data_IF_747942425962
#
_entry.id   IF_747942425962
#
_cell.length_a   1.000
_cell.length_b   1.000
_cell.length_c   1.000
_cell.angle_alpha   90.00
_cell.angle_beta   90.00
_cell.angle_gamma   90.00
#
_symmetry.space_group_name_H-M   'P 1'
#
loop_
_entity.id
_entity.type
_entity.pdbx_description
1 polymer ?
#
# COMPACT_ATOMS: atom_id res chain seq x y z
N UNK A 1 2.33 -15.34 -3.56
CA UNK A 1 2.12 -13.74 -4.21
C UNK A 1 0.49 -13.64 -2.67
N UNK A 2 1.23 -12.73 -2.56
CA UNK A 2 0.27 -11.58 -1.50
C UNK A 2 -0.45 -10.75 -2.61
N UNK A 3 -1.77 -10.93 -2.11
CA UNK A 3 -2.47 -9.57 -2.79
C UNK A 3 -2.35 -8.36 -3.07
N UNK A 4 -1.32 -7.74 -1.20
CA UNK A 4 -0.99 -6.60 -1.22
C UNK A 4 0.65 -6.44 -0.82
N UNK A 5 1.12 -5.91 -1.99
CA UNK A 5 2.66 -5.53 -1.91
C UNK A 5 3.48 -3.95 -1.40
N UNK A 6 4.06 -4.36 -0.64
CA UNK A 6 4.39 -2.91 -0.38
C UNK A 6 6.11 -3.18 -0.67
N UNK A 7 7.14 -2.43 -1.83
CA UNK A 7 8.23 -2.01 -1.91
C UNK A 7 8.44 -0.60 -1.91
N UNK A 8 9.57 -0.21 -1.54
CA UNK A 8 10.19 0.45 -2.06
C UNK A 8 10.49 1.37 -3.51
N UNK A 9 9.51 2.23 -4.24
CA UNK A 9 10.11 3.05 -5.17
C UNK A 9 11.66 3.46 -5.20
N UNK A 10 12.32 2.39 -6.92
CA UNK A 10 13.74 2.86 -7.29
C UNK A 10 13.76 4.35 -7.40
N UNK A 11 12.95 5.05 -7.46
CA UNK A 11 13.62 6.49 -8.05
C UNK A 11 13.05 7.43 -6.82
N UNK A 12 12.15 7.18 -5.84
CA UNK A 12 12.15 8.40 -4.67
C UNK A 12 12.58 7.30 -3.33
N UNK A 13 12.46 6.22 -3.57
CA UNK A 13 12.80 5.48 -2.26
C UNK A 13 11.65 4.91 -1.11
N UNK A 14 10.44 5.76 -1.59
CA UNK A 14 9.55 6.16 -0.83
C UNK A 14 8.79 4.58 -0.62
N UNK A 15 8.06 4.03 0.23
CA UNK A 15 6.77 2.53 0.09
C UNK A 15 6.25 2.89 -1.18
N UNK A 16 5.48 2.29 -1.86
CA UNK A 16 4.81 2.09 -2.87
C UNK A 16 4.09 0.94 -2.87
N UNK A 17 2.46 1.02 -3.04
CA UNK A 17 2.00 0.22 -2.30
C UNK A 17 1.06 -0.55 -4.19
N UNK A 18 1.49 -2.30 -4.03
CA UNK A 18 0.26 -2.67 -5.32
C UNK A 18 -0.20 -3.60 -4.98
N UNK A 19 -1.57 -3.37 -5.83
CA UNK A 19 -2.81 -4.31 -5.11
C UNK A 19 -2.74 -5.50 -6.24
N UNK A 20 -2.71 -6.49 -5.87
CA UNK A 20 -3.04 -7.84 -7.02
C UNK A 20 -4.15 -8.41 -6.75
N UNK A 21 -4.96 -9.52 -7.34
CA UNK A 21 -5.63 -10.05 -7.14
C UNK A 21 -7.02 -9.74 -7.12
N UNK A 22 -7.40 -10.27 -5.99
CA UNK A 22 -8.82 -10.06 -5.03
C UNK A 22 -8.78 -8.67 -4.51
N UNK A 23 -7.33 -7.90 -3.90
CA UNK A 23 -7.24 -7.09 -3.31
C UNK A 23 -7.21 -5.73 -4.25
N UNK A 24 -6.85 -5.63 -5.45
CA UNK A 24 -6.78 -5.00 -6.79
C UNK A 24 -8.82 -4.75 -6.64
N UNK A 25 -9.33 -6.24 -7.24
CA UNK A 25 -10.74 -5.97 -8.07
C UNK A 25 -11.74 -5.28 -6.49
N UNK A 26 -11.30 -5.32 -5.15
CA UNK A 26 -11.95 -5.00 -4.36
C UNK A 26 -11.78 -3.08 -4.35
N UNK A 27 -10.56 -3.11 -4.53
CA UNK A 27 -9.84 -1.96 -4.38
C UNK A 27 -10.69 -0.63 -5.50
N UNK A 28 -10.85 -1.38 -7.18
CA UNK A 28 -11.34 -0.87 -8.51
C UNK A 28 -12.74 -0.70 -7.97
N UNK A 29 -13.17 -1.70 -7.33
CA UNK A 29 -14.91 -1.67 -7.27
C UNK A 29 -15.24 -0.74 -6.16
N UNK A 30 -14.38 -0.35 -5.79
CA UNK A 30 -14.46 0.79 -5.00
C UNK A 30 -14.00 2.26 -4.84
N UNK A 31 -13.50 2.23 -6.10
CA UNK A 31 -12.72 3.36 -6.82
C UNK A 31 -11.58 3.98 -6.49
N UNK A 32 -11.35 2.98 -5.27
CA UNK A 32 -9.36 3.48 -5.01
C UNK A 32 -9.02 3.83 -6.50
N UNK A 33 -8.36 5.45 -6.37
CA UNK A 33 -7.58 5.78 -6.95
C UNK A 33 -5.92 5.41 -6.71
N UNK A 34 -5.81 5.52 -4.98
CA UNK A 34 -4.73 5.90 -4.71
C UNK A 34 -4.58 5.26 -3.00
N UNK A 35 -3.39 4.33 -2.53
CA UNK A 35 -2.97 4.40 -1.42
C UNK A 35 -1.79 5.13 -1.52
N UNK A 36 -1.69 6.11 -0.04
CA UNK A 36 -0.52 6.18 0.28
C UNK A 36 -0.38 5.49 1.82
N UNK A 37 1.12 5.17 2.39
CA UNK A 37 1.35 4.74 3.35
C UNK A 37 2.50 5.14 3.96
N UNK A 38 2.71 5.36 5.65
CA UNK A 38 3.89 5.34 6.26
C UNK A 38 4.01 4.36 6.98
N UNK A 39 5.00 3.57 7.12
CA UNK A 39 6.26 2.85 7.73
C UNK A 39 6.66 3.33 9.33
N UNK A 40 6.26 2.75 9.79
CA UNK A 40 7.37 3.01 11.25
C UNK A 40 7.79 1.77 12.12
N UNK A 41 8.96 1.71 12.25
CA UNK A 41 9.31 0.89 13.32
C UNK A 41 10.58 0.73 14.39
N UNK A 42 10.86 -0.16 15.32
CA UNK A 42 11.59 -0.10 16.18
C UNK A 42 12.27 -1.51 16.65
N UNK A 43 12.72 -1.70 17.23
CA UNK A 43 13.82 -2.79 17.14
C UNK A 43 12.51 -4.37 17.46
N UNK A 44 11.05 -3.66 18.23
CA UNK A 44 10.11 -4.46 18.68
C UNK A 44 8.80 -4.56 18.55
N UNK A 45 8.60 -3.76 17.14
CA UNK A 45 7.32 -3.05 16.90
C UNK A 45 7.37 -2.46 15.45
N UNK A 46 6.42 -2.63 14.59
CA UNK A 46 6.40 -2.09 13.06
C UNK A 46 5.09 -2.04 13.32
N UNK A 47 4.67 -0.70 12.57
CA UNK A 47 3.52 0.33 12.47
C UNK A 47 3.14 0.60 11.29
N UNK A 48 2.50 0.66 10.69
CA UNK A 48 2.05 0.90 9.43
C UNK A 48 0.24 1.98 9.20
N UNK A 49 0.33 2.76 8.96
CA UNK A 49 -0.46 3.93 8.69
C UNK A 49 -0.70 3.80 6.77
N UNK A 50 -2.10 3.63 6.86
CA UNK A 50 -2.49 3.18 5.60
C UNK A 50 -3.55 4.16 5.22
N UNK A 51 -3.63 5.21 4.25
CA UNK A 51 -4.50 5.93 3.59
C UNK A 51 -5.01 6.02 1.93
N UNK A 52 -6.30 5.22 2.15
CA UNK A 52 -6.60 5.22 0.89
C UNK A 52 -7.62 6.37 0.10
N UNK A 53 -7.67 6.99 -0.80
CA UNK A 53 -8.43 8.06 -1.62
C UNK A 53 -9.04 7.31 -2.92
N UNK A 54 -10.52 7.42 -2.32
CA UNK A 54 -11.36 6.77 -4.01
C UNK A 54 -11.87 8.25 -4.41
N UNK A 55 -11.91 8.60 -5.95
CA UNK A 55 -12.67 9.37 -6.95
C UNK A 55 -13.78 9.00 -7.37
#
# INVERSE_FOLDING_TARGET
MLDIEILNDDETRAPAVTLHRDAKSAADSKGVSKVLISLSHSETAAIVFAQATSS
#
